data_IF_087870580400
#
_entry.id   IF_087870580400
#
_cell.length_a   1.000
_cell.length_b   1.000
_cell.length_c   1.000
_cell.angle_alpha   90.00
_cell.angle_beta   90.00
_cell.angle_gamma   90.00
#
_symmetry.space_group_name_H-M   'P 1'
#
loop_
_entity.id
_entity.type
_entity.pdbx_description
1 polymer ?
#
# COMPACT_ATOMS: atom_id res chain seq x y z
N UNK A 1 3.51 -7.99 22.33
CA UNK A 1 3.22 -7.39 21.15
C UNK A 1 2.76 -5.75 21.73
N UNK A 2 3.17 -4.98 20.87
CA UNK A 2 2.23 -3.84 21.21
C UNK A 2 0.73 -3.51 21.10
N UNK A 3 0.21 -2.85 21.52
CA UNK A 3 -1.17 -2.76 21.29
C UNK A 3 -1.66 -1.89 19.60
N UNK A 4 -2.78 -2.00 19.52
CA UNK A 4 -3.50 -1.25 18.21
C UNK A 4 -2.94 0.42 18.27
N UNK A 5 -3.18 0.70 19.52
CA UNK A 5 -2.57 2.13 19.28
C UNK A 5 -1.36 2.58 19.46
N UNK A 6 -0.75 1.47 20.06
CA UNK A 6 1.22 1.84 20.25
C UNK A 6 1.59 1.77 18.66
N UNK A 7 0.85 0.72 17.46
CA UNK A 7 1.02 0.84 16.34
C UNK A 7 1.11 1.82 15.51
N UNK A 8 -0.28 2.44 15.77
CA UNK A 8 -0.93 4.04 15.45
C UNK A 8 0.02 4.94 15.66
N UNK A 9 0.00 5.31 16.97
CA UNK A 9 1.64 6.03 17.65
C UNK A 9 2.29 6.00 16.78
N UNK A 10 3.34 5.15 16.63
CA UNK A 10 4.51 5.08 16.15
C UNK A 10 4.54 4.95 14.48
N UNK A 11 3.52 4.74 13.50
CA UNK A 11 2.86 4.90 12.41
C UNK A 11 2.83 6.50 12.05
N UNK A 12 2.12 7.43 13.02
CA UNK A 12 2.14 8.13 12.99
C UNK A 12 3.46 9.67 13.30
N UNK A 13 4.48 9.12 14.33
CA UNK A 13 5.83 9.35 14.45
C UNK A 13 6.83 9.37 13.12
N UNK A 14 6.40 7.87 12.49
CA UNK A 14 7.46 8.00 11.62
C UNK A 14 6.88 8.70 10.12
N UNK A 15 5.91 9.16 10.18
CA UNK A 15 5.49 10.48 9.49
C UNK A 15 5.67 12.05 9.61
N UNK A 16 6.04 12.02 11.20
CA UNK A 16 6.12 13.40 11.62
C UNK A 16 7.73 13.90 11.37
N UNK A 17 8.80 12.34 11.65
CA UNK A 17 10.27 12.22 11.86
C UNK A 17 10.48 12.90 10.67
N UNK A 18 12.13 13.09 11.07
CA UNK A 18 12.79 13.54 10.11
C UNK A 18 13.41 12.48 8.73
N UNK A 19 13.66 12.55 7.73
CA UNK A 19 13.82 11.42 6.63
C UNK A 19 12.81 10.69 6.21
N UNK A 20 13.03 9.54 5.42
CA UNK A 20 12.77 8.77 4.55
C UNK A 20 12.28 7.52 4.86
N UNK A 21 11.28 6.81 4.98
CA UNK A 21 10.97 5.41 5.21
C UNK A 21 10.81 4.47 3.83
N UNK A 22 10.85 3.38 3.88
CA UNK A 22 10.78 2.34 3.31
C UNK A 22 9.14 1.32 3.86
N UNK A 23 8.09 1.68 3.35
CA UNK A 23 7.06 0.68 3.96
C UNK A 23 6.78 -0.82 3.00
N UNK A 24 7.24 -2.06 3.11
CA UNK A 24 7.60 -2.70 2.18
C UNK A 24 5.57 -3.24 2.19
N UNK A 25 5.26 -3.83 0.99
CA UNK A 25 4.16 -4.48 0.36
C UNK A 25 4.16 -6.03 1.16
N UNK A 26 3.70 -6.33 2.11
CA UNK A 26 3.48 -8.05 2.39
C UNK A 26 2.38 -8.89 1.86
N UNK A 27 2.75 -9.65 1.02
CA UNK A 27 1.32 -10.43 0.46
C UNK A 27 0.78 -11.21 1.10
N UNK A 28 1.06 -12.14 2.08
CA UNK A 28 0.66 -13.04 2.89
C UNK A 28 1.51 -12.84 4.26
N UNK A 29 0.90 -13.63 5.37
CA UNK A 29 1.41 -13.32 7.18
C UNK A 29 3.18 -13.88 6.99
N UNK A 30 3.10 -14.97 6.00
CA UNK A 30 4.42 -15.16 5.86
C UNK A 30 5.36 -13.94 5.48
N UNK A 31 5.26 -13.54 4.45
CA UNK A 31 5.86 -12.56 3.33
C UNK A 31 5.87 -11.53 5.02
N UNK A 32 4.76 -11.20 5.48
CA UNK A 32 4.55 -10.20 6.68
C UNK A 32 6.28 -10.29 8.00
N UNK A 33 5.92 -11.28 8.25
CA UNK A 33 6.90 -11.97 9.42
C UNK A 33 8.12 -11.77 8.77
N UNK A 34 8.24 -11.61 7.63
CA UNK A 34 9.92 -11.89 6.89
C UNK A 34 10.85 -10.16 7.27
N UNK A 35 9.55 -9.74 6.09
CA UNK A 35 9.46 -7.92 6.48
C UNK A 35 10.35 -7.68 7.49
N UNK A 36 8.96 -7.87 8.47
CA UNK A 36 9.28 -7.37 10.26
C UNK A 36 10.99 -8.29 10.32
N UNK A 37 11.21 -9.06 10.04
CA UNK A 37 12.98 -9.56 10.48
C UNK A 37 13.56 -9.25 10.15
N UNK A 38 13.44 -8.23 9.53
CA UNK A 38 14.49 -7.20 8.67
C UNK A 38 15.07 -5.96 8.94
N UNK A 39 13.70 -5.45 10.06
CA UNK A 39 13.74 -4.06 11.10
C UNK A 39 13.07 -3.05 9.86
N UNK A 40 12.02 -3.40 9.15
CA UNK A 40 11.31 -2.20 8.40
C UNK A 40 10.56 -1.57 9.47
N UNK A 41 10.84 -0.48 9.65
CA UNK A 41 9.93 0.16 10.53
C UNK A 41 8.06 0.63 10.31
N UNK A 42 7.42 -0.17 9.13
CA UNK A 42 5.97 -0.24 9.07
C UNK A 42 6.10 -1.20 7.65
N UNK A 43 4.79 -1.63 7.32
CA UNK A 43 4.57 -2.42 6.47
C UNK A 43 2.99 -1.79 5.39
N UNK A 44 3.22 -1.77 4.33
CA UNK A 44 1.76 -1.53 4.02
C UNK A 44 1.42 -2.69 3.25
N UNK A 45 0.01 -3.13 2.75
CA UNK A 45 -0.34 -4.31 2.13
C UNK A 45 -0.65 -4.21 0.78
N UNK A 46 -0.95 -4.75 0.17
CA UNK A 46 -1.13 -4.68 -1.50
C UNK A 46 -2.05 -5.62 -2.12
N UNK A 47 -3.01 -5.03 -2.81
CA UNK A 47 -4.20 -5.38 -3.28
C UNK A 47 -4.18 -6.48 -4.07
N UNK A 48 -3.04 -6.38 -5.25
CA UNK A 48 -2.68 -7.50 -6.23
C UNK A 48 -1.87 -8.26 -5.59
N UNK A 49 -1.09 -7.89 -4.66
CA UNK A 49 -0.57 -9.55 -4.20
C UNK A 49 -1.69 -10.02 -2.81
N UNK A 50 -1.96 -9.16 -2.56
CA UNK A 50 -3.41 -9.77 -2.17
C UNK A 50 -4.20 -10.96 -2.65
N UNK A 51 -4.83 -10.83 -3.99
CA UNK A 51 -5.48 -11.26 -4.66
C UNK A 51 -4.28 -12.32 -5.22
N UNK A 52 -3.16 -12.71 -5.64
CA UNK A 52 -2.53 -13.22 -6.27
C UNK A 52 -2.38 -14.02 -5.21
N UNK A 53 -2.38 -14.06 -3.93
CA UNK A 53 -2.40 -15.38 -2.75
C UNK A 53 -3.53 -16.22 -2.78
N UNK A 54 -4.56 -15.32 -3.33
CA UNK A 54 -6.24 -15.81 -3.01
C UNK A 54 -6.46 -16.33 -4.40
N UNK A 55 -5.50 -16.11 -6.04
CA UNK A 55 -5.96 -17.39 -7.03
C UNK A 55 -6.16 -16.38 -7.94
N UNK A 56 -6.84 -15.21 -7.34
CA UNK A 56 -7.51 -14.01 -8.57
C UNK A 56 -6.90 -12.92 -8.76
N UNK A 57 -7.17 -11.98 -10.02
CA UNK A 57 -6.75 -10.75 -10.46
C UNK A 57 -6.75 -9.83 -9.56
N UNK A 58 -5.94 -8.65 -10.05
CA UNK A 58 -5.77 -8.02 -8.98
C UNK A 58 -7.57 -6.88 -9.81
N UNK A 59 -7.91 -6.45 -8.00
CA UNK A 59 -9.32 -6.16 -8.37
C UNK A 59 -10.54 -6.97 -8.14
N UNK A 60 -10.13 -8.20 -8.10
CA UNK A 60 -11.11 -9.54 -8.27
C UNK A 60 -11.68 -9.92 -6.12
N UNK A 61 -10.86 -9.42 -5.46
CA UNK A 61 -11.50 -9.56 -4.64
C UNK A 61 -12.61 -8.67 -4.12
N UNK A 62 -13.64 -9.18 -2.50
CA UNK A 62 -13.98 -8.22 -2.23
C UNK A 62 -13.92 -7.91 -1.04
N UNK A 63 -15.19 -7.12 -0.29
CA UNK A 63 -14.06 -6.15 0.96
C UNK A 63 -14.31 -7.15 1.86
N UNK A 64 -14.85 -8.21 2.07
CA UNK A 64 -14.95 -9.08 3.61
C UNK A 64 -13.82 -10.19 3.17
N UNK A 65 -13.11 -10.24 2.20
CA UNK A 65 -11.83 -11.15 2.20
C UNK A 65 -10.74 -10.23 2.52
N UNK A 66 -11.00 -8.99 1.93
CA UNK A 66 -9.72 -7.78 2.24
C UNK A 66 -9.97 -7.43 3.79
N UNK A 67 -11.09 -7.47 4.36
CA UNK A 67 -10.86 -6.96 5.63
C UNK A 67 -10.18 -8.30 6.32
N UNK A 68 -10.68 -9.66 5.73
CA UNK A 68 -9.37 -10.29 6.88
C UNK A 68 -8.27 -10.24 6.75
N UNK A 69 -7.92 -10.27 5.50
CA UNK A 69 -6.72 -10.23 5.43
C UNK A 69 -5.57 -9.32 6.06
N UNK A 70 -6.21 -8.07 6.08
CA UNK A 70 -5.85 -6.83 6.76
C UNK A 70 -5.73 -7.20 7.75
N UNK A 71 -7.07 -7.65 8.91
CA UNK A 71 -6.84 -8.27 9.99
C UNK A 71 -5.58 -9.26 10.35
N UNK A 72 -5.09 -10.64 9.70
CA UNK A 72 -4.23 -11.27 9.51
C UNK A 72 -2.86 -10.66 9.69
N UNK A 73 -2.81 -9.65 8.50
CA UNK A 73 -1.68 -9.34 8.65
C UNK A 73 -1.29 -8.55 9.77
N UNK A 74 -2.04 -7.37 10.08
CA UNK A 74 -1.56 -6.76 11.33
C UNK A 74 -1.82 -7.06 12.44
N UNK A 75 -1.96 -8.44 12.79
CA UNK A 75 -1.95 -9.23 14.19
C UNK A 75 -0.68 -10.04 13.83
N UNK A 76 -0.27 -10.16 12.50
CA UNK A 76 0.89 -11.17 12.23
C UNK A 76 2.35 -10.63 12.69
N UNK A 77 2.64 -9.23 13.19
CA UNK A 77 3.70 -8.79 13.72
C UNK A 77 3.45 -7.49 14.52
N UNK A 78 4.40 -7.07 14.84
CA UNK A 78 4.25 -6.03 16.14
C UNK A 78 4.75 -4.65 15.28
N UNK A 79 4.42 -4.55 13.46
CA UNK A 79 4.72 -3.38 12.93
C UNK A 79 3.55 -2.74 13.07
N UNK A 80 3.72 -0.96 12.79
CA UNK A 80 2.10 -0.68 11.90
C UNK A 80 1.72 -1.52 10.91
N UNK A 81 0.63 -0.92 9.80
CA UNK A 81 0.21 -1.68 8.79
C UNK A 81 -0.85 -1.34 8.53
N UNK A 82 -0.27 -0.19 7.16
CA UNK A 82 -0.87 0.40 6.23
C UNK A 82 -1.53 -0.12 5.42
N UNK A 83 -3.19 -0.08 4.96
CA UNK A 83 -3.82 -0.92 4.30
C UNK A 83 -3.65 -0.24 2.69
N UNK A 84 -3.66 -1.44 1.85
CA UNK A 84 -4.29 -0.93 0.03
C UNK A 84 -5.37 -1.13 0.24
N UNK A 85 -6.70 -0.06 0.36
CA UNK A 85 -7.89 -0.56 0.39
C UNK A 85 -8.29 -0.01 -0.62
N UNK A 86 -8.13 0.03 -1.91
CA UNK A 86 -8.57 0.47 -3.33
C UNK A 86 -9.46 1.60 -3.42
N UNK A 87 -10.60 1.83 -4.15
CA UNK A 87 -11.33 2.85 -3.50
C UNK A 87 -12.37 2.58 -2.32
N UNK A 88 -12.20 1.85 -1.59
CA UNK A 88 -12.98 1.73 -0.64
C UNK A 88 -14.34 0.52 -0.64
N UNK A 89 -14.19 -0.14 -1.25
CA UNK A 89 -14.89 -1.25 -1.64
C UNK A 89 -16.33 -1.38 -1.99
N UNK A 90 -16.66 -0.02 -1.96
CA UNK A 90 -18.02 0.93 -2.13
C UNK A 90 -18.92 1.77 -2.94
N UNK A 91 -19.72 1.79 -3.84
CA UNK A 91 -19.93 2.18 -4.76
C UNK A 91 -20.33 3.90 -4.51
N UNK A 92 -20.41 4.28 -3.10
CA UNK A 92 -20.87 6.03 -3.09
C UNK A 92 -20.09 6.08 -1.83
N UNK A 93 -20.26 7.53 -1.09
CA UNK A 93 -19.54 7.84 0.07
C UNK A 93 -20.06 7.27 1.36
N UNK A 94 -21.33 6.62 1.81
CA UNK A 94 -21.93 6.29 2.67
C UNK A 94 -21.41 4.98 2.90
N UNK A 95 -21.15 4.27 1.88
CA UNK A 95 -20.45 2.97 1.57
C UNK A 95 -18.84 2.99 2.16
N UNK A 96 -18.38 3.80 1.82
CA UNK A 96 -16.93 4.18 1.91
C UNK A 96 -16.67 4.43 3.26
N UNK A 97 -17.54 5.30 3.74
CA UNK A 97 -17.72 5.79 5.21
C UNK A 97 -18.08 4.32 6.12
N UNK A 98 -18.72 3.24 5.92
CA UNK A 98 -19.21 2.00 6.49
C UNK A 98 -17.78 1.08 6.49
N UNK A 99 -17.25 0.85 5.25
CA UNK A 99 -16.01 0.53 4.38
C UNK A 99 -14.82 0.80 5.34
N UNK A 100 -14.71 2.15 5.73
CA UNK A 100 -13.62 2.27 6.23
C UNK A 100 -13.48 2.55 8.17
N UNK A 101 -14.81 2.78 8.54
CA UNK A 101 -14.96 1.79 9.66
C UNK A 101 -14.41 0.46 9.89
N UNK A 102 -14.57 -0.49 9.38
CA UNK A 102 -14.09 -1.54 9.09
C UNK A 102 -13.20 -1.86 9.16
N UNK A 103 -12.17 -1.17 8.31
CA UNK A 103 -10.57 -0.81 8.12
C UNK A 103 -10.40 -0.75 9.61
N UNK A 104 -10.88 0.63 9.91
CA UNK A 104 -10.15 0.58 11.19
C UNK A 104 -10.33 0.06 12.41
N UNK A 105 -11.11 -0.92 12.48
CA UNK A 105 -11.20 -2.33 13.07
C UNK A 105 -10.52 -3.38 13.17
N UNK A 106 -9.87 -3.40 11.46
CA UNK A 106 -9.44 -4.41 11.58
C UNK A 106 -7.78 -4.21 12.09
N UNK A 107 -7.24 -3.35 12.71
CA UNK A 107 -6.16 -2.70 13.64
C UNK A 107 -5.23 -2.41 12.97
N UNK A 108 -5.33 -2.01 11.80
CA UNK A 108 -4.84 -1.12 10.68
C UNK A 108 -4.24 0.20 11.28
N UNK A 109 -3.11 0.80 11.13
CA UNK A 109 -2.72 2.43 11.60
C UNK A 109 -2.86 3.58 10.45
N UNK A 110 -3.41 3.02 9.40
CA UNK A 110 -3.37 4.00 8.12
C UNK A 110 -4.02 2.89 7.12
N UNK A 111 -4.51 3.28 6.03
CA UNK A 111 -5.44 2.98 5.01
C UNK A 111 -4.96 4.22 3.73
N UNK A 112 -5.06 3.39 2.23
CA UNK A 112 -5.32 4.48 1.16
C UNK A 112 -6.66 4.33 0.63
N UNK A 113 -7.56 5.56 0.26
CA UNK A 113 -8.58 5.10 -0.99
C UNK A 113 -7.78 5.98 -2.19
N UNK A 114 -7.67 5.35 -3.14
CA UNK A 114 -7.78 5.60 -4.69
C UNK A 114 -8.92 6.38 -5.32
N UNK A 115 -9.05 7.23 -6.35
CA UNK A 115 -9.64 7.78 -7.06
C UNK A 115 -10.22 6.94 -8.46
N UNK A 116 -9.97 5.48 -8.55
CA UNK A 116 -9.81 4.89 -9.50
C UNK A 116 -11.93 4.33 -9.79
N UNK A 117 -12.40 4.09 -10.37
CA UNK A 117 -13.94 3.36 -10.61
C UNK A 117 -13.88 2.15 -10.53
N UNK A 118 -13.03 1.33 -11.07
CA UNK A 118 -13.25 0.11 -11.49
C UNK A 118 -13.53 0.07 -12.92
N UNK A 119 -13.84 0.85 -13.56
CA UNK A 119 -13.98 1.14 -14.76
C UNK A 119 -13.25 1.51 -16.10
N UNK A 120 -12.48 0.97 -16.68
CA UNK A 120 -11.59 1.42 -17.87
C UNK A 120 -11.82 2.35 -18.86
N UNK A 121 -13.74 2.28 -18.79
CA UNK A 121 -13.86 3.14 -19.96
C UNK A 121 -14.19 4.48 -19.61
N UNK A 122 -14.62 4.83 -17.81
CA UNK A 122 -14.49 5.99 -17.02
C UNK A 122 -13.56 5.12 -15.79
N UNK A 123 -12.12 6.04 -16.11
CA UNK A 123 -11.02 5.47 -14.95
C UNK A 123 -11.36 5.74 -13.59
N UNK A 124 -11.81 7.39 -13.51
CA UNK A 124 -11.03 8.07 -12.42
C UNK A 124 -12.98 8.37 -11.83
N UNK A 125 -12.96 8.97 -11.08
CA UNK A 125 -14.02 9.23 -10.20
C UNK A 125 -14.01 11.10 -10.24
N UNK A 126 -14.97 11.55 -11.02
CA UNK A 126 -15.27 12.82 -10.64
C UNK A 126 -14.45 13.33 -9.74
N UNK A 127 -14.18 14.80 -9.38
CA UNK A 127 -13.20 15.47 -8.17
C UNK A 127 -13.87 15.18 -7.51
N UNK A 128 -15.40 15.96 -7.56
CA UNK A 128 -16.29 16.06 -6.40
C UNK A 128 -16.42 14.31 -5.91
N UNK A 129 -16.86 13.31 -6.76
CA UNK A 129 -17.26 12.30 -6.15
C UNK A 129 -15.77 11.61 -5.33
N UNK A 130 -14.36 11.73 -6.06
CA UNK A 130 -13.07 11.38 -5.06
C UNK A 130 -12.84 11.89 -3.80
N UNK A 131 -13.29 13.32 -3.77
CA UNK A 131 -13.42 14.10 -2.51
C UNK A 131 -14.41 13.87 -1.41
N UNK A 132 -15.59 13.69 -2.06
CA UNK A 132 -16.60 13.15 -0.95
C UNK A 132 -16.12 11.73 -0.01
N UNK A 133 -15.75 10.80 -1.23
CA UNK A 133 -15.00 9.42 -0.80
C UNK A 133 -14.17 9.77 0.36
N UNK A 134 -13.06 10.26 0.09
CA UNK A 134 -12.03 10.91 1.23
C UNK A 134 -12.88 11.57 1.87
N UNK A 135 -13.81 12.73 2.63
CA UNK A 135 -14.39 12.72 3.44
C UNK A 135 -15.08 11.77 3.84
N UNK A 136 -15.73 11.15 3.39
CA UNK A 136 -16.50 9.67 4.13
C UNK A 136 -15.28 9.40 4.85
N UNK A 137 -14.47 8.93 4.25
CA UNK A 137 -13.31 8.34 5.13
C UNK A 137 -13.22 8.89 6.49
N UNK A 138 -12.40 9.92 6.55
CA UNK A 138 -12.16 11.07 7.06
C UNK A 138 -13.10 10.97 8.35
N UNK A 139 -14.16 10.94 8.28
CA UNK A 139 -15.36 11.10 9.08
C UNK A 139 -15.76 9.90 9.87
N UNK A 140 -14.94 8.79 9.25
CA UNK A 140 -15.40 7.30 9.88
C UNK A 140 -13.97 7.26 10.77
N UNK A 141 -13.07 7.84 10.33
CA UNK A 141 -11.75 7.80 11.15
C UNK A 141 -11.99 8.41 12.42
N UNK A 142 -12.48 9.65 12.28
CA UNK A 142 -12.77 11.08 13.35
C UNK A 142 -13.98 10.23 14.32
N UNK A 143 -14.57 9.67 13.82
CA UNK A 143 -15.73 8.89 14.76
C UNK A 143 -15.01 7.57 15.89
N UNK A 144 -14.01 7.28 15.17
CA UNK A 144 -13.28 5.91 15.84
C UNK A 144 -12.74 7.05 17.14
N UNK A 145 -12.37 7.87 17.14
CA UNK A 145 -11.55 8.56 18.48
C UNK A 145 -9.65 8.24 17.78
N UNK A 146 -9.81 7.51 16.86
CA UNK A 146 -8.33 6.39 16.60
C UNK A 146 -7.34 7.70 15.68
N UNK A 147 -6.12 7.54 15.87
CA UNK A 147 -5.06 8.06 15.28
C UNK A 147 -4.65 7.12 13.89
N UNK A 148 -5.39 7.12 12.84
CA UNK A 148 -5.33 6.29 11.74
C UNK A 148 -5.07 7.57 10.43
N UNK A 149 -4.31 7.00 10.08
CA UNK A 149 -3.24 8.13 8.86
C UNK A 149 -4.49 7.74 6.98
N UNK A 150 -5.03 8.59 7.04
CA UNK A 150 -5.73 8.31 5.34
C UNK A 150 -4.79 8.98 4.29
N UNK A 151 -4.40 7.73 3.25
CA UNK A 151 -3.79 8.47 2.21
C UNK A 151 -4.64 8.46 0.98
N UNK A 152 -4.57 9.39 0.66
CA UNK A 152 -5.21 9.82 -0.42
C UNK A 152 -4.63 9.42 -1.98
N UNK A 153 -4.93 8.40 -2.89
CA UNK A 153 -4.33 8.10 -4.01
C UNK A 153 -4.99 8.77 -5.15
N UNK A 154 -4.12 9.17 -6.32
CA UNK A 154 -4.10 9.70 -7.72
C UNK A 154 -4.07 8.83 -8.43
N UNK A 155 -4.77 8.23 -9.25
CA UNK A 155 -4.71 6.80 -10.24
C UNK A 155 -4.75 7.28 -11.72
N UNK A 156 -4.54 8.85 -11.89
CA UNK A 156 -4.57 9.61 -13.44
C UNK A 156 -3.31 9.22 -14.32
N UNK A 157 -2.03 8.64 -13.67
CA UNK A 157 -1.18 8.09 -14.33
C UNK A 157 -1.17 6.98 -14.38
N UNK A 158 -1.38 5.72 -13.42
CA UNK A 158 -1.55 4.45 -13.86
C UNK A 158 -2.54 4.22 -14.78
N UNK A 159 -3.92 5.18 -14.45
CA UNK A 159 -5.28 4.63 -15.51
C UNK A 159 -4.66 4.98 -16.98
N UNK A 160 -4.17 6.22 -17.06
CA UNK A 160 -3.73 6.81 -18.78
C UNK A 160 -4.85 8.16 -18.53
N UNK A 161 -5.56 8.17 -17.36
CA UNK A 161 -6.35 9.90 -17.19
C UNK A 161 -5.90 10.85 -16.77
N UNK A 162 -5.73 11.52 -17.52
CA UNK A 162 -4.70 12.79 -17.86
C UNK A 162 -4.00 12.78 -17.02
N UNK A 163 -3.00 11.89 -16.57
CA UNK A 163 -1.36 11.79 -16.29
C UNK A 163 -1.58 12.95 -14.92
N UNK A 164 0.25 13.26 -14.99
CA UNK A 164 0.90 13.59 -13.79
C UNK A 164 -0.55 15.35 -13.46
N UNK A 165 -0.50 15.81 -14.73
CA UNK A 165 -1.48 17.26 -14.81
C UNK A 165 -2.41 17.19 -14.08
N UNK A 166 -3.56 15.92 -14.38
CA UNK A 166 -4.99 15.57 -13.50
C UNK A 166 -4.52 15.78 -12.36
N UNK A 167 -3.40 14.47 -11.68
CA UNK A 167 -3.04 14.25 -10.75
C UNK A 167 -2.63 15.41 -9.65
N UNK A 168 -2.01 15.82 -10.27
CA UNK A 168 -1.58 17.36 -9.47
C UNK A 168 -2.53 18.55 -9.43
N UNK A 169 -3.90 18.29 -10.19
CA UNK A 169 -5.05 19.06 -10.48
C UNK A 169 -5.99 19.12 -8.97
N UNK A 170 -5.95 17.25 -8.78
CA UNK A 170 -6.43 16.92 -7.44
C UNK A 170 -5.90 16.80 -6.45
N UNK A 171 -4.67 16.90 -5.90
CA UNK A 171 -3.89 16.35 -5.11
C UNK A 171 -4.28 17.78 -3.68
N UNK A 172 -4.42 19.13 -3.87
CA UNK A 172 -4.62 19.82 -3.08
C UNK A 172 -6.17 19.66 -2.52
N UNK A 173 -6.88 19.20 -3.35
CA UNK A 173 -8.47 19.06 -3.34
C UNK A 173 -8.32 17.47 -1.99
N UNK A 174 -7.93 16.82 -2.09
CA UNK A 174 -7.27 15.34 -1.50
C UNK A 174 -7.12 15.85 -0.38
N UNK A 175 -6.11 16.63 0.14
CA UNK A 175 -5.31 17.63 1.12
C UNK A 175 -6.54 18.16 2.00
N UNK A 176 -6.87 19.17 1.39
CA UNK A 176 -8.30 19.06 1.92
C UNK A 176 -9.84 18.61 2.20
N UNK A 177 -9.58 17.95 1.76
CA UNK A 177 -10.67 16.60 2.02
C UNK A 177 -10.33 15.69 3.43
N UNK A 178 -9.20 15.92 4.46
CA UNK A 178 -8.69 15.37 4.93
C UNK A 178 -7.56 14.27 4.68
N UNK A 179 -7.20 14.09 4.17
CA UNK A 179 -5.54 12.80 3.58
C UNK A 179 -4.42 13.71 4.45
N UNK A 180 -4.11 12.72 5.24
CA UNK A 180 -2.79 13.07 5.94
C UNK A 180 -1.20 12.71 4.68
N UNK A 181 -1.63 11.74 3.93
CA UNK A 181 -0.23 11.51 3.01
C UNK A 181 -1.07 11.53 1.48
N UNK A 182 0.04 12.11 0.76
CA UNK A 182 -0.36 11.85 -0.48
C UNK A 182 0.24 11.08 -1.53
N UNK A 183 -0.66 10.63 -2.46
CA UNK A 183 -0.11 9.35 -3.29
C UNK A 183 -0.56 9.53 -4.50
N UNK A 184 0.57 9.50 -5.88
CA UNK A 184 0.73 9.33 -6.88
C UNK A 184 1.49 8.12 -7.93
N UNK A 185 0.70 6.87 -7.95
CA UNK A 185 1.86 6.12 -8.54
C UNK A 185 2.25 6.36 -9.71
N UNK A 186 3.22 5.19 -10.31
CA UNK A 186 3.94 5.56 -11.09
C UNK A 186 4.73 6.98 -11.80
N UNK A 187 4.69 7.83 -10.73
CA UNK A 187 6.17 8.57 -11.18
C UNK A 187 7.45 7.90 -11.23
N UNK A 188 7.98 8.52 -12.26
CA UNK A 188 9.28 7.87 -12.51
C UNK A 188 10.22 8.51 -12.94
N UNK A 189 10.22 10.38 -12.98
CA UNK A 189 11.35 11.22 -13.01
C UNK A 189 11.68 11.72 -12.11
N UNK A 190 12.69 11.99 -11.28
CA UNK A 190 12.87 13.44 -10.46
C UNK A 190 12.08 14.55 -10.50
N UNK A 191 12.35 14.47 -11.60
CA UNK A 191 11.26 16.08 -12.10
C UNK A 191 9.50 15.66 -11.69
N UNK A 192 9.21 14.13 -12.17
CA UNK A 192 7.39 14.28 -11.58
C UNK A 192 7.94 14.26 -10.08
N UNK A 193 8.35 13.51 -9.07
CA UNK A 193 8.77 13.40 -7.83
C UNK A 193 8.47 14.67 -7.44
N UNK A 194 9.43 15.75 -7.74
CA UNK A 194 9.45 17.05 -7.49
C UNK A 194 8.31 17.71 -7.08
N UNK A 195 8.01 17.55 -8.26
CA UNK A 195 6.15 18.17 -8.83
C UNK A 195 5.14 18.08 -7.70
N UNK A 196 5.29 16.76 -7.56
CA UNK A 196 4.40 16.12 -6.48
C UNK A 196 4.80 16.32 -5.15
N UNK A 197 6.04 16.41 -4.65
CA UNK A 197 6.21 17.11 -3.46
C UNK A 197 6.23 18.56 -3.14
N UNK A 198 6.05 19.20 -4.22
CA UNK A 198 6.02 20.88 -4.24
C UNK A 198 4.45 20.87 -4.08
N UNK A 199 3.82 20.27 -4.70
CA UNK A 199 2.36 20.41 -5.14
C UNK A 199 1.80 19.51 -3.60
N UNK A 200 1.79 19.08 -2.93
CA UNK A 200 2.03 18.32 -1.38
C UNK A 200 1.71 19.41 -0.34
N UNK A 201 3.33 20.01 -0.58
CA UNK A 201 3.00 21.28 0.25
C UNK A 201 3.79 21.02 1.77
N UNK A 202 2.99 20.81 2.66
CA UNK A 202 3.54 19.92 3.82
C UNK A 202 2.64 18.79 4.32
N UNK A 203 2.23 18.01 3.58
CA UNK A 203 2.04 16.43 3.76
C UNK A 203 2.60 16.20 3.34
N UNK A 204 3.47 14.60 4.04
CA UNK A 204 3.63 13.64 3.50
C UNK A 204 3.46 12.98 1.89
N UNK A 205 4.77 12.78 1.56
CA UNK A 205 4.39 12.38 -0.33
C UNK A 205 4.82 10.57 -0.23
N UNK A 206 4.08 9.65 -0.36
CA UNK A 206 4.38 8.25 -0.77
C UNK A 206 5.11 8.15 -2.37
N UNK A 207 5.98 7.65 -2.63
CA UNK A 207 6.03 6.95 -3.91
C UNK A 207 6.44 5.44 -4.25
N UNK A 208 6.05 5.10 -5.19
CA UNK A 208 5.85 3.97 -5.70
C UNK A 208 7.39 3.40 -6.02
N UNK A 209 8.09 2.86 -5.76
CA UNK A 209 9.31 2.12 -5.96
C UNK A 209 9.16 0.95 -6.50
N UNK A 210 8.92 0.23 -7.57
CA UNK A 210 8.13 -1.21 -7.78
C UNK A 210 9.06 -1.97 -9.08
N UNK A 211 10.03 -0.61 -9.01
CA UNK A 211 10.64 -1.15 -10.79
C UNK A 211 12.40 -0.60 -10.21
N UNK A 212 13.28 -0.51 -11.25
CA UNK A 212 14.55 -0.44 -11.35
C UNK A 212 14.32 1.48 -11.62
N UNK A 213 15.43 2.16 -10.60
CA UNK A 213 15.28 3.91 -11.26
C UNK A 213 15.80 4.66 -9.81
N UNK A 214 14.75 4.38 -9.23
CA UNK A 214 15.50 5.20 -7.72
C UNK A 214 16.35 4.33 -6.65
N UNK A 215 16.87 5.29 -5.99
CA UNK A 215 17.49 4.71 -4.62
C UNK A 215 16.44 5.30 -3.14
N UNK A 216 16.69 4.57 -2.45
CA UNK A 216 15.68 5.22 -1.19
C UNK A 216 16.47 6.82 -0.90
N UNK A 217 17.60 7.27 -0.95
CA UNK A 217 18.23 8.12 -0.53
C UNK A 217 18.22 9.48 -1.41
N UNK A 218 18.12 8.77 -3.34
CA UNK A 218 17.23 9.88 -4.57
C UNK A 218 15.97 10.66 -3.68
N UNK A 219 15.01 9.60 -3.43
CA UNK A 219 14.17 9.77 -3.08
C UNK A 219 13.81 10.85 -1.80
N UNK A 220 14.54 10.42 -1.05
CA UNK A 220 14.74 11.26 0.55
C UNK A 220 15.12 12.86 0.06
N UNK A 221 16.09 12.46 -0.96
CA UNK A 221 16.67 14.28 -0.95
C UNK A 221 16.14 14.80 -1.97
N UNK A 222 14.63 14.17 -2.55
CA UNK A 222 13.91 15.19 -3.08
C UNK A 222 12.19 15.20 -2.15
N UNK A 223 12.58 15.03 -0.96
CA UNK A 223 11.42 15.02 -0.13
C UNK A 223 10.78 14.48 0.38
N UNK A 224 10.92 12.95 -0.79
CA UNK A 224 9.59 11.77 -0.59
C UNK A 224 9.67 11.36 1.34
N UNK A 225 8.68 11.32 1.89
CA UNK A 225 8.67 11.02 3.32
C UNK A 225 8.59 9.27 3.23
N UNK A 226 7.95 9.13 2.38
CA UNK A 226 7.26 7.30 2.41
C UNK A 226 7.59 6.63 1.32
N UNK A 227 8.28 5.28 0.87
CA UNK A 227 8.69 4.35 0.11
C UNK A 227 7.85 3.47 0.15
N UNK A 228 6.92 3.03 -0.93
CA UNK A 228 5.92 1.54 -1.50
C UNK A 228 6.64 0.71 -2.32
N UNK A 229 6.48 -0.49 -2.49
CA UNK A 229 7.04 -1.54 -3.42
C UNK A 229 5.48 -1.91 -4.29
N UNK A 230 4.67 -2.00 -3.62
CA UNK A 230 3.05 -2.58 -4.39
C UNK A 230 3.28 -4.01 -4.40
N UNK A 231 2.96 -4.38 -5.52
CA UNK A 231 2.80 -5.79 -5.72
C UNK A 231 4.13 -6.07 -6.55
N UNK A 232 5.08 -5.70 -6.40
CA UNK A 232 6.54 -5.89 -6.64
C UNK A 232 7.30 -7.03 -6.12
N UNK A 233 6.97 -7.00 -4.48
CA UNK A 233 7.59 -8.48 -3.59
C UNK A 233 6.62 -9.83 -4.09
N UNK A 234 5.64 -9.36 -4.62
CA UNK A 234 4.76 -10.78 -4.44
C UNK A 234 5.01 -11.08 -6.45
N UNK A 235 5.04 -9.97 -7.29
CA UNK A 235 5.75 -10.50 -8.68
C UNK A 235 7.04 -11.04 -8.57
N UNK A 236 7.88 -10.88 -7.77
CA UNK A 236 9.12 -11.27 -7.44
C UNK A 236 8.93 -12.85 -7.13
N UNK A 237 8.48 -13.21 -5.90
CA UNK A 237 8.04 -14.87 -5.85
C UNK A 237 7.49 -15.76 -6.78
N UNK A 238 6.15 -14.94 -7.09
CA UNK A 238 5.80 -15.30 -8.61
C UNK A 238 6.38 -16.02 -9.72
N UNK A 239 7.46 -14.77 -9.82
CA UNK A 239 8.29 -15.01 -10.51
C UNK A 239 9.20 -16.05 -10.95
N UNK A 240 9.80 -16.23 -9.47
CA UNK A 240 10.59 -17.35 -9.11
C UNK A 240 10.22 -18.62 -9.49
N UNK A 241 8.39 -18.44 -9.00
CA UNK A 241 7.46 -19.84 -8.74
C UNK A 241 7.49 -20.16 -10.55
N UNK A 242 6.91 -19.18 -11.33
CA UNK A 242 6.62 -19.51 -12.81
C UNK A 242 7.91 -20.06 -13.58
N UNK A 243 8.87 -19.80 -13.13
CA UNK A 243 10.13 -20.16 -14.13
C UNK A 243 10.56 -21.61 -13.86
N UNK A 244 10.40 -22.15 -12.17
CA UNK A 244 10.75 -23.08 -12.06
C UNK A 244 9.80 -24.13 -12.54
N UNK A 245 8.52 -24.24 -12.22
CA UNK A 245 7.11 -25.09 -13.04
C UNK A 245 7.36 -24.86 -14.43
N UNK A 246 7.64 -23.81 -15.20
CA UNK A 246 7.85 -23.68 -16.98
C UNK A 246 8.42 -24.87 -17.26
N UNK A 247 9.93 -25.18 -16.19
CA UNK A 247 10.91 -26.08 -16.62
C UNK A 247 10.97 -27.41 -16.64
N UNK A 248 9.91 -27.21 -15.50
CA UNK A 248 9.79 -28.88 -14.36
C UNK A 248 8.74 -29.14 -15.65
N UNK A 249 7.52 -28.65 -16.34
CA UNK A 249 6.33 -28.89 -16.91
C UNK A 249 7.30 -29.09 -18.62
N UNK A 250 8.04 -28.15 -18.80
CA UNK A 250 8.61 -28.66 -20.47
C UNK A 250 9.86 -29.96 -20.67
N UNK A 251 10.65 -29.88 -19.68
CA UNK A 251 11.62 -30.50 -19.79
C UNK A 251 12.34 -31.68 -18.90
N UNK A 252 11.13 -31.64 -17.50
CA UNK A 252 11.53 -32.35 -16.62
C UNK A 252 12.74 -31.69 -15.79
N UNK A 253 13.15 -30.47 -15.62
CA UNK A 253 14.36 -30.38 -15.24
C UNK A 253 13.80 -29.62 -13.77
N UNK A 254 14.67 -30.22 -13.16
CA UNK A 254 14.82 -29.32 -11.55
C UNK A 254 16.36 -28.17 -10.97
N UNK A 255 16.71 -27.93 -12.28
CA UNK A 255 17.82 -26.85 -12.07
C UNK A 255 17.59 -25.85 -11.43
N UNK A 256 16.28 -24.89 -11.07
CA UNK A 256 16.35 -23.72 -10.73
C UNK A 256 15.80 -24.20 -9.47
N UNK A 257 16.04 -25.17 -8.67
CA UNK A 257 15.71 -25.40 -7.16
C UNK A 257 17.60 -25.23 -6.45
N UNK A 258 18.85 -25.33 -7.19
CA UNK A 258 19.85 -24.82 -7.42
C UNK A 258 20.48 -24.00 -5.78
N UNK A 259 19.68 -22.68 -5.93
CA UNK A 259 19.85 -21.56 -5.42
C UNK A 259 18.93 -21.30 -4.52
N UNK A 260 17.36 -22.10 -4.17
CA UNK A 260 16.87 -21.94 -2.99
C UNK A 260 17.21 -21.87 -1.43
N UNK A 261 16.33 -20.88 -0.70
CA UNK A 261 17.08 -20.91 0.65
C UNK A 261 16.42 -22.04 1.62
N UNK A 262 17.25 -21.82 2.59
CA UNK A 262 17.26 -23.60 3.60
C UNK A 262 15.85 -23.51 4.40
N UNK A 263 15.26 -24.96 4.27
CA UNK A 263 14.37 -25.00 5.24
C UNK A 263 14.65 -23.66 6.71
N UNK A 264 16.07 -23.89 6.99
CA UNK A 264 16.37 -23.45 8.33
C UNK A 264 16.16 -22.17 8.28
N UNK A 265 16.47 -20.91 7.12
CA UNK A 265 16.44 -19.44 6.74
C UNK A 265 14.95 -19.34 6.76
N UNK A 266 14.15 -20.28 6.27
CA UNK A 266 12.85 -19.92 6.03
C UNK A 266 11.95 -20.36 7.70
N UNK A 267 12.46 -21.21 8.21
CA UNK A 267 11.85 -21.28 10.04
C UNK A 267 12.19 -20.08 10.55
N UNK A 268 13.62 -19.90 10.53
CA UNK A 268 13.84 -19.01 11.60
C UNK A 268 13.75 -17.47 11.18
N UNK A 269 13.48 -17.22 10.08
CA UNK A 269 12.80 -15.95 9.27
C UNK A 269 10.87 -15.97 9.75
N UNK A 270 10.38 -16.33 10.13
CA UNK A 270 8.75 -16.86 10.17
C UNK A 270 8.91 -16.94 12.04
N UNK A 271 10.06 -17.76 12.60
CA UNK A 271 9.64 -18.12 14.26
C UNK A 271 9.38 -16.26 15.13
N UNK A 272 8.51 -16.64 15.82
CA UNK A 272 7.98 -15.68 16.99
C UNK A 272 9.08 -15.46 17.68
N UNK A 273 9.42 -13.85 17.66
CA UNK A 273 10.39 -13.21 18.55
C UNK A 273 10.03 -13.09 19.74
N UNK A 274 10.02 -13.93 20.39
CA UNK A 274 9.84 -14.00 22.00
C UNK A 274 9.64 -12.49 23.09
#
# INVERSE_FOLDING_TARGET
MPTIAEKRARFAELHAAPGCFVIPNPFDVGSAKYLASLGFPALASTSAGMAFAAGRGDGAVDRAYALSHLRDLAEATDLPLNADFEAGFARDADGVHESARLCVGAGVSGFSIEDYTGNPGAPLYSVTEAVDRLRAARAAISATGEKVLLTARSEAILRQAGGLAEALRRLPLYAEAGADVLYVPLVRTPEEVAEVVRVAGKLPVNVLAGWPGFTKRQLEDLGVKRISVGGALARAAWGGFMRAAKDIAANGRFDAFADLPTMGDITGALADKG
#
